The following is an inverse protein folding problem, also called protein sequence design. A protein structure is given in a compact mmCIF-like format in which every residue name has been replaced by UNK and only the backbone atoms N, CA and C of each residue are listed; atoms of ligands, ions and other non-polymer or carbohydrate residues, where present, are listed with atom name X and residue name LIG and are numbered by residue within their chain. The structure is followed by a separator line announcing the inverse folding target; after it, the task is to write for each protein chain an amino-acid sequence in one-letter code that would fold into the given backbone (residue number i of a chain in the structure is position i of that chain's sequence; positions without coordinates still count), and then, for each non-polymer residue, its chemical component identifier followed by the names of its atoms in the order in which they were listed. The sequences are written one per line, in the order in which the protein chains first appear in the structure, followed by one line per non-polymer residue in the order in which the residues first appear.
data_IF_600188372378
#
_entry.id   IF_600188372378
#
_cell.length_a   1.000
_cell.length_b   1.000
_cell.length_c   1.000
_cell.angle_alpha   90.00
_cell.angle_beta   90.00
_cell.angle_gamma   90.00
#
_symmetry.space_group_name_H-M   'P 1'
#
loop_
_entity.id
_entity.type
_entity.pdbx_description
1 polymer ?
#
# COMPACT_ATOMS: atom_id res chain seq x y z
N UNK A 1 -13.23 14.50 -27.54
CA UNK A 1 -13.21 13.11 -27.06
C UNK A 1 -11.75 12.97 -27.03
N UNK A 2 -11.21 12.57 -25.52
CA UNK A 2 -9.56 12.59 -25.61
C UNK A 2 -9.24 11.11 -26.20
N UNK A 3 -8.61 10.95 -27.27
CA UNK A 3 -8.34 9.86 -27.51
C UNK A 3 -6.62 9.22 -26.59
N UNK A 4 -7.45 9.02 -25.65
CA UNK A 4 -5.96 8.10 -24.30
C UNK A 4 -5.58 7.01 -24.65
N UNK A 5 -4.65 6.57 -25.38
CA UNK A 5 -3.91 5.39 -25.67
C UNK A 5 -3.07 4.51 -24.67
N UNK A 6 -3.13 3.72 -23.95
CA UNK A 6 -2.84 2.79 -23.56
C UNK A 6 -1.52 2.05 -24.38
N UNK A 7 -0.51 1.49 -23.22
CA UNK A 7 0.79 0.78 -23.64
C UNK A 7 1.06 -0.29 -22.56
N UNK A 8 0.96 -1.39 -22.44
CA UNK A 8 1.89 -2.30 -21.42
C UNK A 8 3.47 -2.27 -22.21
N UNK A 9 4.03 -1.92 -20.57
CA UNK A 9 5.71 -1.80 -20.57
C UNK A 9 5.96 -2.63 -19.59
N UNK A 10 6.87 -3.33 -19.88
CA UNK A 10 8.10 -4.21 -18.78
C UNK A 10 9.37 -3.55 -18.49
N UNK A 11 9.83 -3.07 -17.74
CA UNK A 11 10.76 -2.31 -17.17
C UNK A 11 12.29 -3.21 -16.60
N UNK A 12 12.97 -3.68 -17.01
CA UNK A 12 14.34 -4.51 -15.98
C UNK A 12 14.41 -3.14 -14.57
N UNK A 13 15.00 -4.01 -13.66
CA UNK A 13 15.26 -3.07 -12.69
C UNK A 13 16.34 -2.13 -13.07
N UNK A 14 16.17 -0.94 -12.24
CA UNK A 14 17.76 0.14 -12.70
C UNK A 14 17.58 0.78 -13.90
N UNK A 15 16.35 0.09 -15.21
CA UNK A 15 16.42 0.90 -16.15
C UNK A 15 14.96 1.89 -16.39
N UNK A 16 15.61 2.54 -16.97
CA UNK A 16 14.39 4.03 -16.99
C UNK A 16 13.75 3.67 -18.55
N UNK A 17 14.17 2.93 -19.56
CA UNK A 17 13.59 2.68 -20.66
C UNK A 17 12.67 1.42 -21.09
N UNK A 18 11.65 0.86 -20.95
CA UNK A 18 11.32 0.02 -21.16
C UNK A 18 11.73 -1.49 -22.12
N UNK A 19 11.96 -2.56 -21.61
CA UNK A 19 12.37 -3.44 -22.59
C UNK A 19 11.60 -3.97 -23.55
N UNK A 20 10.07 -3.94 -23.50
CA UNK A 20 9.14 -4.44 -24.01
C UNK A 20 8.13 -3.35 -23.76
N UNK A 21 7.73 -2.81 -24.73
CA UNK A 21 6.62 -2.40 -25.10
C UNK A 21 5.28 -2.86 -26.21
N UNK A 22 3.97 -2.31 -25.81
CA UNK A 22 2.92 -3.31 -26.33
C UNK A 22 1.81 -1.92 -26.13
N UNK A 23 1.17 -1.25 -27.26
CA UNK A 23 0.24 -0.39 -27.42
C UNK A 23 -1.13 -1.26 -27.55
N UNK A 24 -1.97 -1.24 -26.70
CA UNK A 24 -3.06 -1.79 -26.30
C UNK A 24 -4.32 -1.32 -27.10
N UNK A 25 -4.18 -0.15 -28.29
CA UNK A 25 -5.25 -0.10 -29.54
C UNK A 25 -5.62 -1.10 -30.28
N UNK A 26 -6.47 -1.12 -30.20
CA UNK A 26 -7.02 -1.88 -30.98
C UNK A 26 -7.14 -3.69 -30.54
N UNK A 27 -6.36 -3.92 -29.37
CA UNK A 27 -6.71 -5.19 -28.89
C UNK A 27 -7.87 -5.30 -28.01
N UNK A 28 -8.26 -6.91 -28.18
CA UNK A 28 -9.51 -7.12 -27.40
C UNK A 28 -8.75 -8.36 -25.39
N UNK A 29 -9.16 -7.68 -24.82
CA UNK A 29 -8.84 -8.76 -23.27
C UNK A 29 -9.98 -9.45 -22.82
N UNK A 30 -9.38 -10.89 -22.87
CA UNK A 30 -10.19 -11.92 -22.49
C UNK A 30 -9.73 -13.10 -21.36
N UNK A 31 -10.23 -13.78 -20.58
CA UNK A 31 -10.18 -14.56 -19.78
C UNK A 31 -10.01 -16.06 -20.82
N UNK A 32 -9.19 -16.54 -20.24
CA UNK A 32 -8.47 -18.07 -20.97
C UNK A 32 -8.05 -18.97 -20.41
N UNK A 33 -8.64 -20.65 -20.87
CA UNK A 33 -8.35 -21.92 -19.58
C UNK A 33 -6.37 -21.65 -19.25
N UNK A 34 -6.08 -22.69 -18.42
CA UNK A 34 -4.85 -22.51 -18.32
C UNK A 34 -4.04 -23.44 -19.34
N UNK A 35 -2.78 -22.63 -19.82
CA UNK A 35 -2.04 -23.19 -20.91
C UNK A 35 -1.11 -24.07 -20.63
N UNK A 36 -0.80 -25.37 -20.21
CA UNK A 36 -0.15 -26.16 -20.21
C UNK A 36 1.07 -26.04 -20.96
N UNK A 37 2.01 -25.34 -20.46
CA UNK A 37 3.68 -25.27 -20.81
C UNK A 37 4.31 -23.78 -20.85
N UNK A 38 2.91 -23.13 -20.23
CA UNK A 38 3.77 -21.71 -19.96
C UNK A 38 4.15 -21.61 -18.10
N UNK A 39 5.71 -21.05 -18.15
CA UNK A 39 5.91 -21.05 -16.50
C UNK A 39 5.17 -19.43 -15.74
N UNK A 40 5.53 -19.54 -14.80
CA UNK A 40 4.84 -18.26 -14.10
C UNK A 40 3.97 -17.30 -13.61
N UNK A 41 2.73 -17.98 -13.62
CA UNK A 41 1.07 -17.79 -12.85
C UNK A 41 0.48 -18.80 -13.19
N UNK A 42 -0.28 -19.05 -12.43
CA UNK A 42 -1.83 -19.95 -12.09
C UNK A 42 -3.36 -19.57 -13.23
N UNK A 43 -3.16 -18.15 -13.18
CA UNK A 43 -4.20 -17.82 -14.02
C UNK A 43 -4.08 -16.91 -15.11
N UNK A 44 -4.36 -17.21 -16.02
CA UNK A 44 -4.67 -16.91 -17.63
C UNK A 44 -5.28 -16.25 -17.98
N UNK A 45 -4.95 -15.21 -18.89
CA UNK A 45 -5.78 -14.39 -19.27
C UNK A 45 -5.15 -13.68 -21.16
N UNK A 46 -5.65 -13.04 -22.18
CA UNK A 46 -4.79 -12.80 -23.46
C UNK A 46 -5.27 -11.60 -23.61
N UNK A 47 -4.78 -11.18 -24.55
CA UNK A 47 -4.77 -9.79 -25.92
C UNK A 47 -5.02 -10.29 -26.85
N UNK A 48 -6.11 -10.13 -27.81
CA UNK A 48 -5.80 -10.51 -29.36
C UNK A 48 -6.19 -9.17 -29.80
N UNK A 49 -5.37 -9.02 -31.15
CA UNK A 49 -5.58 -7.99 -32.03
C UNK A 49 -5.05 -8.75 -33.59
N UNK A 50 -5.97 -8.93 -34.52
CA UNK A 50 -6.04 -9.52 -36.17
C UNK A 50 -4.59 -10.23 -36.31
N UNK A 51 -4.75 -11.71 -34.92
CA UNK A 51 -3.92 -12.63 -35.40
C UNK A 51 -2.63 -12.15 -34.66
N UNK A 52 -2.53 -12.01 -34.06
CA UNK A 52 -1.51 -11.38 -32.72
C UNK A 52 -2.40 -11.84 -31.87
N UNK A 53 -1.37 -13.08 -30.55
CA UNK A 53 -2.26 -13.48 -28.76
C UNK A 53 -1.02 -13.13 -28.62
N UNK A 54 -1.62 -12.45 -27.43
CA UNK A 54 -0.41 -12.23 -26.37
C UNK A 54 -1.25 -13.07 -25.04
N UNK A 55 -0.75 -13.77 -24.26
CA UNK A 55 -0.97 -14.31 -23.37
C UNK A 55 -0.15 -13.98 -22.03
N UNK A 56 -1.33 -13.53 -21.27
CA UNK A 56 -0.53 -12.81 -19.90
C UNK A 56 -1.01 -14.16 -18.51
N UNK A 57 -0.12 -14.36 -17.50
CA UNK A 57 -0.34 -15.23 -16.21
C UNK A 57 -0.36 -13.93 -15.06
N UNK A 58 -1.04 -14.09 -14.28
CA UNK A 58 -0.92 -13.97 -12.20
C UNK A 58 -0.87 -14.98 -11.42
N UNK A 59 -0.84 -14.24 -10.55
CA UNK A 59 -0.69 -15.87 -9.69
C UNK A 59 -1.94 -16.46 -8.65
N UNK A 60 -2.91 -15.61 -9.05
CA UNK A 60 -4.40 -15.53 -8.33
C UNK A 60 -5.02 -14.95 -9.50
N UNK A 61 -6.53 -15.48 -8.92
CA UNK A 61 -7.57 -14.85 -9.65
C UNK A 61 -8.23 -13.88 -9.35
N UNK A 62 -7.83 -12.85 -8.44
CA UNK A 62 -8.27 -11.50 -7.96
C UNK A 62 -7.11 -10.75 -8.89
N UNK A 63 -6.19 -10.84 -9.09
CA UNK A 63 -5.29 -10.06 -9.58
C UNK A 63 -5.23 -10.18 -11.37
N UNK A 64 -5.55 -11.32 -11.97
CA UNK A 64 -6.18 -11.45 -13.24
C UNK A 64 -7.73 -10.34 -13.22
N UNK A 65 -8.35 -10.87 -12.51
CA UNK A 65 -9.67 -9.84 -12.73
C UNK A 65 -9.20 -8.55 -12.78
N UNK A 66 -8.35 -7.89 -11.72
CA UNK A 66 -7.89 -6.24 -12.08
C UNK A 66 -6.96 -6.03 -13.16
N UNK A 67 -6.23 -7.18 -13.78
CA UNK A 67 -5.75 -6.57 -14.79
C UNK A 67 -6.59 -6.93 -16.32
N UNK A 68 -7.45 -7.39 -16.55
CA UNK A 68 -8.86 -7.56 -17.58
C UNK A 68 -9.52 -6.49 -17.44
N UNK A 69 -9.71 -6.11 -16.21
CA UNK A 69 -10.76 -4.80 -15.43
C UNK A 69 -10.27 -3.94 -16.70
N UNK A 70 -8.39 -3.64 -16.02
CA UNK A 70 -8.17 -2.75 -16.45
C UNK A 70 -7.58 -2.46 -17.99
N UNK A 71 -7.34 -3.73 -18.55
CA UNK A 71 -7.14 -3.68 -19.85
C UNK A 71 -8.25 -3.42 -20.55
N UNK A 72 -9.52 -4.12 -19.91
CA UNK A 72 -10.83 -3.93 -20.99
C UNK A 72 -11.30 -2.30 -20.87
N UNK A 73 -10.70 -1.61 -19.66
CA UNK A 73 -11.29 -0.13 -19.86
C UNK A 73 -10.04 0.71 -20.82
N UNK A 74 -8.88 0.07 -20.82
CA UNK A 74 -7.59 0.37 -21.79
C UNK A 74 -8.06 0.36 -23.02
N UNK A 75 -8.86 -0.87 -23.67
CA UNK A 75 -8.81 -1.35 -25.16
C UNK A 75 -9.93 -0.42 -25.57
N UNK A 76 -11.03 -0.54 -24.65
CA UNK A 76 -12.10 0.47 -24.98
C UNK A 76 -12.92 -0.95 -25.76
N UNK A 77 -12.49 -1.93 -25.68
CA UNK A 77 -13.17 -3.29 -26.38
C UNK A 77 -15.01 -2.83 -26.26
N UNK A 78 -15.68 -3.49 -27.38
CA UNK A 78 -17.23 -3.41 -27.34
C UNK A 78 -17.95 -4.03 -26.24
N UNK A 79 -17.40 -5.36 -25.69
CA UNK A 79 -17.98 -6.55 -24.95
C UNK A 79 -17.29 -6.75 -23.69
N UNK A 80 -17.57 -6.74 -22.81
CA UNK A 80 -16.97 -6.65 -21.11
C UNK A 80 -16.50 -8.09 -21.11
N UNK A 81 -15.50 -9.00 -21.12
CA UNK A 81 -15.00 -9.98 -20.41
C UNK A 81 -15.49 -10.36 -19.40
N UNK A 82 -16.02 -11.50 -19.58
CA UNK A 82 -16.94 -12.76 -18.69
C UNK A 82 -15.61 -13.86 -18.17
N UNK A 83 -15.66 -13.76 -16.63
CA UNK A 83 -15.01 -14.54 -16.27
C UNK A 83 -15.64 -15.55 -16.65
N UNK A 84 -15.23 -17.39 -16.96
CA UNK A 84 -15.62 -18.40 -16.74
C UNK A 84 -16.10 -18.67 -15.51
N UNK A 85 -17.01 -18.53 -15.31
CA UNK A 85 -17.91 -19.28 -13.97
C UNK A 85 -17.58 -20.69 -13.86
N UNK A 86 -16.81 -21.37 -12.88
CA UNK A 86 -16.85 -22.65 -12.95
C UNK A 86 -18.27 -23.23 -12.16
N UNK A 87 -19.15 -24.20 -13.02
CA UNK A 87 -20.55 -24.06 -13.18
C UNK A 87 -20.80 -24.34 -11.58
N UNK A 88 -21.40 -23.36 -11.16
CA UNK A 88 -22.43 -24.00 -9.93
C UNK A 88 -23.27 -22.42 -9.48
N UNK A 89 -24.40 -22.80 -9.69
CA UNK A 89 -26.19 -22.35 -9.59
C UNK A 89 -26.47 -21.23 -10.40
N UNK A 90 -27.37 -20.73 -11.06
CA UNK A 90 -28.73 -20.50 -11.08
C UNK A 90 -29.39 -19.71 -10.20
N UNK A 91 -29.22 -18.16 -10.07
CA UNK A 91 -30.23 -17.92 -10.73
C UNK A 91 -30.30 -15.99 -9.94
N UNK A 92 -31.29 -15.53 -10.95
CA UNK A 92 -31.12 -13.89 -12.00
C UNK A 92 -31.85 -12.74 -10.44
N UNK A 93 -31.48 -11.82 -10.80
CA UNK A 93 -32.05 -10.64 -10.79
C UNK A 93 -31.54 -9.64 -9.79
N UNK A 94 -30.85 -8.08 -10.14
CA UNK A 94 -31.19 -7.24 -8.98
C UNK A 94 -30.07 -6.19 -9.39
N UNK A 95 -30.00 -5.37 -10.24
CA UNK A 95 -28.80 -4.41 -10.12
C UNK A 95 -28.54 -3.61 -8.83
N UNK A 96 -27.59 -3.43 -8.94
CA UNK A 96 -27.20 -2.37 -7.86
C UNK A 96 -25.43 -1.80 -8.43
N UNK A 97 -26.01 -0.04 -8.11
CA UNK A 97 -24.93 0.60 -8.82
C UNK A 97 -23.76 0.85 -7.38
N UNK A 98 -23.15 -0.28 -7.25
CA UNK A 98 -22.40 0.07 -5.84
C UNK A 98 -20.84 -0.53 -5.85
N UNK A 99 -20.59 -1.23 -7.82
CA UNK A 99 -18.93 -1.70 -8.03
C UNK A 99 -17.44 -0.72 -7.52
N UNK A 100 -17.94 0.45 -8.09
CA UNK A 100 -16.56 1.03 -7.91
C UNK A 100 -15.73 1.58 -5.96
N UNK A 101 -16.89 1.76 -5.35
CA UNK A 101 -16.50 1.52 -3.84
C UNK A 101 -16.20 0.14 -3.73
N UNK A 102 -16.40 -0.93 -3.97
CA UNK A 102 -16.34 -2.27 -3.59
C UNK A 102 -14.92 -2.83 -3.69
N UNK A 103 -14.62 -2.04 -5.22
CA UNK A 103 -12.79 -2.59 -5.47
C UNK A 103 -11.87 -1.59 -5.30
N UNK A 104 -12.28 -0.89 -4.14
CA UNK A 104 -11.04 -0.30 -3.18
C UNK A 104 -11.49 -1.17 -2.06
N UNK A 105 -12.38 -1.51 -1.29
CA UNK A 105 -12.68 -1.91 0.22
C UNK A 105 -11.85 -3.64 -0.10
N UNK A 106 -12.59 -4.16 -1.61
CA UNK A 106 -11.54 -5.82 -1.60
C UNK A 106 -10.35 -5.75 -1.87
N UNK A 107 -9.36 -4.65 -1.95
CA UNK A 107 -7.87 -4.92 -2.00
C UNK A 107 -7.35 -5.25 -0.64
N UNK A 108 -8.30 -4.61 0.53
CA UNK A 108 -7.49 -4.61 1.66
C UNK A 108 -7.85 -5.95 2.76
N UNK A 109 -9.16 -6.56 1.55
CA UNK A 109 -9.73 -7.69 2.44
C UNK A 109 -8.75 -9.27 2.38
N UNK A 110 -7.70 -9.39 1.42
CA UNK A 110 -6.70 -10.21 1.56
C UNK A 110 -5.55 -10.11 2.64
N UNK A 111 -5.58 -8.97 4.02
CA UNK A 111 -4.58 -9.00 4.51
C UNK A 111 -5.06 -8.54 6.16
N UNK A 112 -6.63 -9.05 6.05
CA UNK A 112 -7.06 -8.70 7.06
C UNK A 112 -7.17 -7.01 7.97
N UNK A 113 -6.98 -6.58 6.65
CA UNK A 113 -6.91 -4.87 7.09
C UNK A 113 -8.57 -4.27 7.18
N UNK A 114 -9.41 -4.75 6.92
CA UNK A 114 -10.73 -4.31 6.82
C UNK A 114 -11.46 -4.02 8.33
N UNK A 115 -10.81 -4.75 9.27
CA UNK A 115 -11.18 -3.93 10.61
C UNK A 115 -10.59 -2.74 11.18
N UNK A 116 -9.09 -2.01 10.69
CA UNK A 116 -8.56 -1.03 10.81
C UNK A 116 -9.03 -0.07 9.83
N UNK A 117 -9.21 0.16 8.51
CA UNK A 117 -9.89 0.64 7.90
C UNK A 117 -11.42 1.09 8.41
N UNK A 118 -12.17 0.02 8.54
CA UNK A 118 -13.58 0.48 8.91
C UNK A 118 -13.75 0.34 10.64
N UNK A 119 -12.69 0.80 11.42
CA UNK A 119 -12.60 1.35 12.84
C UNK A 119 -12.92 2.68 12.51
N UNK A 120 -13.32 3.15 13.81
CA UNK A 120 -13.79 4.38 13.86
C UNK A 120 -12.70 4.71 14.46
N UNK A 121 -11.86 6.22 14.42
CA UNK A 121 -10.40 6.19 14.99
C UNK A 121 -11.08 7.03 16.10
N UNK A 122 -11.73 7.55 16.68
CA UNK A 122 -12.65 8.07 17.97
C UNK A 122 -12.96 7.20 18.73
N UNK A 123 -12.83 5.83 18.58
CA UNK A 123 -12.78 4.86 20.11
C UNK A 123 -11.52 4.37 20.05
N UNK A 124 -10.25 4.47 19.44
CA UNK A 124 -8.89 4.36 19.86
C UNK A 124 -8.43 4.79 20.30
N UNK A 125 -7.48 3.83 21.49
CA UNK A 125 -6.18 4.52 22.27
C UNK A 125 -5.19 5.04 21.37
N UNK A 126 -5.88 6.62 20.49
CA UNK A 126 -4.11 6.96 20.07
C UNK A 126 -3.00 6.99 20.80
N UNK A 127 -3.03 7.27 21.96
CA UNK A 127 -1.71 7.31 22.86
C UNK A 127 -1.28 6.21 23.55
N UNK A 128 -1.81 5.18 23.10
CA UNK A 128 -0.85 3.65 22.71
C UNK A 128 -0.66 3.61 21.56
N UNK A 129 -1.16 3.78 20.47
CA UNK A 129 -0.89 3.31 19.18
C UNK A 129 0.10 4.13 18.71
N UNK A 130 -0.17 6.00 18.90
CA UNK A 130 1.05 6.81 18.92
C UNK A 130 2.31 6.27 19.49
N UNK A 131 2.74 5.49 20.94
CA UNK A 131 3.74 4.77 20.83
C UNK A 131 4.52 3.96 20.20
N UNK A 132 3.12 2.77 19.89
CA UNK A 132 3.75 2.09 18.91
C UNK A 132 4.06 2.28 17.71
N UNK A 133 4.04 3.60 16.76
CA UNK A 133 4.33 3.69 15.97
C UNK A 133 5.57 4.70 15.96
N UNK A 134 5.29 5.62 16.69
CA UNK A 134 6.64 5.99 17.40
C UNK A 134 8.13 5.16 17.44
N UNK A 135 7.82 4.24 18.24
CA UNK A 135 8.68 2.90 18.19
C UNK A 135 9.20 2.26 17.15
N UNK A 136 8.57 2.12 15.96
CA UNK A 136 8.30 1.43 15.08
C UNK A 136 9.61 2.53 13.94
N UNK A 137 9.25 3.80 14.22
CA UNK A 137 9.61 4.74 13.59
C UNK A 137 10.66 4.95 13.62
N UNK A 138 11.46 4.57 15.63
CA UNK A 138 12.60 4.80 15.21
C UNK A 138 13.31 3.33 15.54
N UNK A 139 12.47 2.26 15.88
CA UNK A 139 13.74 1.02 15.03
C UNK A 139 14.32 1.37 13.93
N UNK A 140 13.20 1.41 12.90
CA UNK A 140 13.41 1.52 11.66
C UNK A 140 14.40 2.85 11.50
N UNK A 141 14.62 4.25 11.60
CA UNK A 141 15.83 5.05 11.77
C UNK A 141 16.78 4.04 12.11
N UNK A 142 16.94 3.55 13.13
CA UNK A 142 18.21 3.30 14.21
C UNK A 142 18.90 2.54 13.23
N UNK A 143 18.28 1.44 12.40
CA UNK A 143 18.78 0.78 11.45
C UNK A 143 19.27 1.18 9.89
N UNK A 144 19.20 2.61 9.93
CA UNK A 144 19.29 2.98 8.41
C UNK A 144 21.13 3.08 8.49
N UNK A 145 21.40 3.00 7.29
CA UNK A 145 22.66 3.08 6.99
C UNK A 145 23.57 4.06 7.28
N UNK A 146 22.86 5.02 7.79
CA UNK A 146 23.26 6.64 7.94
C UNK A 146 23.04 6.80 9.75
N UNK A 147 24.18 7.18 10.42
CA UNK A 147 24.18 7.13 11.87
C UNK A 147 23.01 8.57 11.98
N UNK A 148 21.72 7.87 12.15
CA UNK A 148 20.94 9.01 12.75
C UNK A 148 21.22 9.55 14.53
N UNK A 149 21.95 9.05 14.87
CA UNK A 149 21.70 9.29 16.32
C UNK A 149 20.70 9.22 17.15
N UNK A 150 19.58 8.24 16.98
CA UNK A 150 18.49 8.54 17.34
C UNK A 150 17.06 9.50 16.68
N UNK A 151 17.97 10.55 16.08
CA UNK A 151 17.05 11.73 15.38
C UNK A 151 16.26 11.03 14.42
N UNK A 152 14.83 11.61 13.98
CA UNK A 152 13.94 11.28 13.31
C UNK A 152 14.33 12.37 11.88
N UNK A 153 14.25 11.99 11.14
CA UNK A 153 14.52 12.63 9.93
C UNK A 153 12.90 13.91 9.46
N UNK A 154 12.77 14.80 8.65
CA UNK A 154 11.98 15.73 8.90
C UNK A 154 11.10 15.38 8.33
N UNK A 155 10.84 14.04 7.14
CA UNK A 155 9.61 13.74 6.95
C UNK A 155 8.99 12.70 8.11
N UNK A 156 9.69 12.08 9.05
CA UNK A 156 9.30 11.38 10.39
C UNK A 156 8.39 12.15 11.30
N UNK A 157 9.15 13.45 11.46
CA UNK A 157 8.83 14.35 12.36
C UNK A 157 7.54 15.13 11.74
N UNK A 158 7.30 15.10 10.61
CA UNK A 158 5.90 15.61 9.97
C UNK A 158 4.82 14.63 10.34
N UNK A 159 5.27 13.47 10.17
CA UNK A 159 4.19 12.77 10.06
C UNK A 159 3.70 12.15 11.61
N UNK A 160 4.87 12.47 12.45
CA UNK A 160 4.28 12.08 14.08
C UNK A 160 3.78 13.44 13.84
N UNK A 161 3.88 14.48 13.98
CA UNK A 161 3.52 15.78 14.67
C UNK A 161 1.88 15.78 13.96
N UNK A 162 1.80 15.47 12.51
CA UNK A 162 0.40 15.44 12.42
C UNK A 162 -0.43 14.31 12.76
N UNK A 163 0.04 13.26 13.15
CA UNK A 163 -0.68 12.13 14.31
C UNK A 163 -0.91 12.87 15.09
N UNK A 164 -0.19 13.73 15.97
CA UNK A 164 -0.55 13.67 17.04
C UNK A 164 -1.59 15.36 17.64
N UNK A 165 -1.45 16.32 16.07
CA UNK A 165 -2.57 17.06 15.94
C UNK A 165 -3.48 16.63 15.68
N UNK A 166 -3.88 15.83 14.62
CA UNK A 166 -5.18 15.01 14.66
C UNK A 166 -5.84 14.36 15.77
N UNK A 167 -5.19 13.30 16.55
CA UNK A 167 -5.80 12.40 18.03
C UNK A 167 -5.44 13.48 18.58
N UNK A 168 -5.00 14.21 19.10
CA UNK A 168 -4.90 14.60 20.54
C UNK A 168 -3.71 14.48 21.61
N UNK A 169 -2.79 13.69 20.79
CA UNK A 169 -1.68 13.13 21.59
C UNK A 169 -0.82 14.24 22.38
N UNK A 170 -0.23 14.62 23.50
CA UNK A 170 0.08 15.71 24.20
C UNK A 170 1.59 15.55 23.66
N UNK A 171 2.30 16.43 23.22
CA UNK A 171 3.96 16.47 23.48
C UNK A 171 4.46 15.50 24.55
N UNK A 172 4.03 16.10 25.37
CA UNK A 172 5.15 15.32 26.78
C UNK A 172 4.93 14.56 26.63
N UNK A 173 3.28 13.44 26.45
CA UNK A 173 3.35 11.77 25.91
C UNK A 173 4.28 11.18 25.08
N UNK A 174 4.65 12.27 23.99
CA UNK A 174 5.43 12.11 22.67
C UNK A 174 6.91 11.33 23.37
N UNK A 175 6.96 12.79 24.38
CA UNK A 175 8.66 13.11 24.34
C UNK A 175 9.15 12.13 25.40
N UNK A 176 7.92 11.22 26.55
CA UNK A 176 8.61 10.40 27.51
C UNK A 176 8.66 9.11 26.77
N UNK A 177 7.70 8.81 25.73
CA UNK A 177 7.99 7.26 25.02
C UNK A 177 9.13 8.03 24.62
N UNK A 178 9.65 8.95 23.42
CA UNK A 178 11.05 8.89 23.15
C UNK A 178 11.88 8.16 24.15
N UNK A 179 12.46 9.46 25.24
CA UNK A 179 13.01 9.05 25.96
C UNK A 179 13.23 7.34 26.52
N UNK A 180 12.24 6.89 26.88
CA UNK A 180 12.26 5.90 27.39
C UNK A 180 12.72 4.59 25.87
N UNK A 181 12.28 4.96 24.50
CA UNK A 181 12.90 4.05 24.01
C UNK A 181 14.02 4.36 23.49
N UNK A 182 14.45 5.98 23.63
CA UNK A 182 16.18 5.93 23.52
C UNK A 182 16.67 5.70 24.37
N UNK A 183 16.74 5.66 25.91
CA UNK A 183 17.44 4.75 26.70
C UNK A 183 17.46 3.35 26.42
N UNK A 184 16.55 2.83 26.46
CA UNK A 184 16.70 1.08 26.05
C UNK A 184 17.23 0.96 24.79
N UNK A 185 17.53 1.78 23.68
CA UNK A 185 18.16 1.58 22.58
C UNK A 185 19.93 1.91 23.13
N UNK A 186 19.71 2.95 24.38
CA UNK A 186 21.18 2.94 24.42
C UNK A 186 21.74 1.86 25.28
N UNK A 187 21.22 1.09 26.20
CA UNK A 187 21.51 0.22 26.96
C UNK A 187 21.90 -1.04 26.43
N UNK A 188 21.03 -0.98 24.94
CA UNK A 188 21.26 -2.21 24.08
C UNK A 188 22.31 -1.72 23.14
N UNK A 189 23.16 -0.20 23.19
CA UNK A 189 24.61 -0.43 22.64
C UNK A 189 24.75 0.18 21.58
N UNK A 190 22.76 0.87 20.74
CA UNK A 190 22.96 2.01 19.84
C UNK A 190 23.52 3.23 20.52
N UNK A 191 24.27 3.70 19.10
CA UNK A 191 24.64 5.08 19.51
C UNK A 191 23.70 6.31 19.77
N UNK A 192 23.15 6.96 21.17
CA UNK A 192 22.42 8.24 20.46
C UNK A 192 23.45 9.54 20.98
N UNK A 193 22.67 10.30 20.30
CA UNK A 193 23.13 11.53 20.89
C UNK A 193 22.34 12.30 21.80
N UNK A 194 23.55 12.54 23.10
CA UNK A 194 23.14 13.34 24.41
C UNK A 194 22.13 14.59 23.76
N UNK A 195 22.52 15.53 22.68
CA UNK A 195 21.34 16.55 22.70
C UNK A 195 20.21 16.47 22.67
N UNK A 196 19.81 15.36 22.07
CA UNK A 196 18.31 14.77 21.49
C UNK A 196 17.84 14.55 22.90
N UNK A 197 18.35 13.65 23.85
CA UNK A 197 17.80 13.05 25.26
C UNK A 197 17.49 14.36 26.30
N UNK A 198 18.99 15.58 26.36
CA UNK A 198 18.52 16.76 26.79
C UNK A 198 17.33 17.16 26.30
N UNK A 199 17.28 17.61 25.14
CA UNK A 199 16.23 18.55 24.49
C UNK A 199 14.74 17.57 24.72
N UNK A 200 14.66 16.05 24.74
CA UNK A 200 13.15 15.67 25.21
C UNK A 200 13.10 15.49 26.22
N UNK A 201 13.95 15.87 27.48
CA UNK A 201 13.99 15.45 28.98
C UNK A 201 13.40 17.45 29.29
N UNK A 202 13.95 17.67 28.54
CA UNK A 202 13.89 19.65 28.84
C UNK A 202 12.38 20.14 28.56
N UNK A 203 11.72 19.69 27.60
CA UNK A 203 10.19 19.49 26.83
C UNK A 203 9.73 18.82 28.10
N UNK A 204 9.88 18.11 28.53
CA UNK A 204 8.95 17.14 29.48
C UNK A 204 9.06 18.36 31.15
N UNK A 205 9.95 18.08 31.12
CA UNK A 205 10.57 19.28 32.99
C UNK A 205 9.81 20.34 32.54
N UNK A 206 9.92 21.76 31.14
CA UNK A 206 9.25 22.60 31.27
C UNK A 206 7.49 22.39 30.89
N UNK A 207 6.93 21.29 31.12
CA UNK A 207 5.47 21.08 31.18
C UNK A 207 5.03 20.62 32.66
N UNK A 208 5.78 20.29 33.64
CA UNK A 208 5.86 20.05 34.94
C UNK A 208 6.22 21.26 35.89
N UNK A 209 6.73 22.40 35.37
CA UNK A 209 7.43 23.27 35.90
C UNK A 209 6.70 24.72 35.41
N UNK A 210 6.10 24.82 34.53
CA UNK A 210 5.91 25.62 33.34
C UNK A 210 6.97 26.29 33.01
N UNK A 211 6.68 27.29 32.06
CA UNK A 211 7.59 27.93 31.27
C UNK A 211 7.96 28.87 32.08
#
# INVERSE_FOLDING_TARGET
VSQYTFAMCSYREKKSEPQELMQLEGYTVDYTDPHPGLQGGHMFFNAVKEGDTVIFASDDEQDRILWVQAMYRATGQSYKPIPAIQAQKLNPKGGSLHADAQLYADRFQKHGMDEFISANPCKLDHAFLFRILQRQTLDHRLNDSYSCLGWFSPGQVFVLDEYCARYGVRGCHRHLCYLTELMEHSENGAVIDPTLLHYSFAFCASHVHGN
#
